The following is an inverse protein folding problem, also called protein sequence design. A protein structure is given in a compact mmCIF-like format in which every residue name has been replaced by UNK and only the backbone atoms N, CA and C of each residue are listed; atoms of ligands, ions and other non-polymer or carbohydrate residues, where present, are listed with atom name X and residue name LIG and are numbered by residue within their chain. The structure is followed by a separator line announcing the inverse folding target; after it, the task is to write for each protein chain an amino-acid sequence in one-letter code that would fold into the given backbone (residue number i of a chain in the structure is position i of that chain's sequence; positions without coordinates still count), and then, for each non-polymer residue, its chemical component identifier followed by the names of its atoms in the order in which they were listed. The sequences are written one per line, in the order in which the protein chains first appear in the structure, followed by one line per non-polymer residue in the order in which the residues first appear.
data_IF_731270101288
#
_entry.id   IF_731270101288
#
_cell.length_a   1.000
_cell.length_b   1.000
_cell.length_c   1.000
_cell.angle_alpha   90.00
_cell.angle_beta   90.00
_cell.angle_gamma   90.00
#
_symmetry.space_group_name_H-M   'P 1'
#
loop_
_entity.id
_entity.type
_entity.pdbx_description
1 polymer ?
#
# COMPACT_ATOMS: atom_id res chain seq x y z
N UNK A 1 7.52 3.09 -14.88
CA UNK A 1 7.09 3.04 -13.57
C UNK A 1 7.97 2.38 -12.95
N UNK A 2 7.96 2.06 -11.40
CA UNK A 2 8.21 1.34 -10.77
C UNK A 2 7.38 0.44 -9.60
N UNK A 3 7.07 -0.88 -10.09
CA UNK A 3 6.20 -1.36 -8.90
C UNK A 3 6.63 -2.10 -8.20
N UNK A 4 6.46 -2.14 -6.67
CA UNK A 4 7.05 -2.92 -5.54
C UNK A 4 6.10 -3.33 -5.00
N UNK A 5 5.50 -4.67 -4.76
CA UNK A 5 4.43 -5.64 -4.29
C UNK A 5 5.23 -5.26 -2.43
N UNK A 6 4.40 -5.88 -1.75
CA UNK A 6 4.68 -5.87 -0.69
C UNK A 6 4.22 -7.22 0.34
N UNK A 7 3.79 -7.36 1.45
CA UNK A 7 4.14 -8.82 2.21
C UNK A 7 4.31 -8.24 3.69
N UNK A 8 5.36 -7.74 4.11
CA UNK A 8 6.85 -7.79 2.98
C UNK A 8 6.82 -8.95 2.55
N UNK A 9 7.74 -9.02 1.60
CA UNK A 9 8.56 -10.12 0.71
C UNK A 9 7.81 -10.61 -0.23
N UNK A 10 6.60 -10.39 -0.47
CA UNK A 10 5.95 -10.81 -1.65
C UNK A 10 6.73 -9.94 -3.30
N UNK A 11 6.69 -11.06 -4.24
CA UNK A 11 7.18 -10.86 -5.40
C UNK A 11 6.69 -9.96 -6.50
N UNK A 12 7.07 -8.63 -6.92
CA UNK A 12 6.33 -8.03 -7.67
C UNK A 12 7.12 -8.94 -9.01
N UNK A 13 7.71 -9.23 -9.54
CA UNK A 13 7.94 -10.25 -10.31
C UNK A 13 6.88 -11.31 -10.60
N UNK A 14 6.16 -11.75 -9.64
CA UNK A 14 5.59 -12.70 -9.70
C UNK A 14 3.67 -11.99 -9.75
N UNK A 15 3.22 -11.57 -8.25
CA UNK A 15 2.04 -10.84 -8.39
C UNK A 15 2.02 -9.79 -9.11
N UNK A 16 2.46 -8.68 -9.21
CA UNK A 16 2.83 -7.54 -9.91
C UNK A 16 2.41 -7.55 -11.28
N UNK A 17 2.98 -8.63 -11.97
CA UNK A 17 3.44 -8.70 -13.62
C UNK A 17 1.94 -9.78 -14.04
N UNK A 18 2.06 -11.01 -13.59
CA UNK A 18 1.43 -12.19 -13.75
C UNK A 18 -0.04 -12.14 -13.24
N UNK A 19 -0.61 -11.57 -12.10
CA UNK A 19 -1.65 -11.56 -11.45
C UNK A 19 -2.57 -10.12 -11.48
N UNK A 20 -1.62 -9.22 -11.71
CA UNK A 20 -2.02 -7.66 -11.61
C UNK A 20 -2.35 -7.40 -12.99
N UNK A 21 -0.37 -6.78 -12.67
CA UNK A 21 -0.93 -5.09 -13.82
C UNK A 21 -0.02 -5.52 -15.50
N UNK A 22 0.36 -7.05 -15.29
CA UNK A 22 1.80 -7.01 -16.75
C UNK A 22 0.76 -7.39 -17.83
N UNK A 23 1.41 -7.58 -18.67
CA UNK A 23 1.08 -7.53 -19.95
C UNK A 23 -0.24 -9.13 -19.78
N UNK A 24 0.30 -10.19 -19.66
CA UNK A 24 -0.50 -11.74 -19.64
C UNK A 24 -0.43 -12.17 -17.85
N UNK A 25 -1.79 -13.02 -18.02
CA UNK A 25 -2.18 -13.37 -16.93
C UNK A 25 -1.13 -14.61 -16.03
N UNK A 26 -1.67 -15.81 -15.40
CA UNK A 26 -0.43 -16.43 -14.68
C UNK A 26 -0.58 -18.03 -15.74
N UNK A 27 -1.68 -17.68 -16.93
CA UNK A 27 -1.49 -18.78 -17.92
C UNK A 27 -1.12 -18.47 -19.18
N UNK A 28 -0.29 -17.23 -19.02
CA UNK A 28 0.18 -16.28 -20.28
C UNK A 28 -0.61 -16.10 -21.17
N UNK A 29 -2.31 -16.00 -21.16
CA UNK A 29 -2.94 -15.56 -21.90
C UNK A 29 -2.74 -13.52 -21.54
N UNK A 30 -2.93 -12.94 -22.73
CA UNK A 30 -3.02 -11.63 -23.09
C UNK A 30 -3.97 -10.99 -21.67
N UNK A 31 -3.81 -9.69 -21.12
CA UNK A 31 -4.92 -9.23 -20.02
C UNK A 31 -5.50 -8.11 -21.40
N UNK A 32 -6.54 -7.84 -21.03
CA UNK A 32 -7.70 -6.76 -21.60
C UNK A 32 -7.20 -5.88 -21.05
N UNK A 33 -6.71 -5.77 -20.08
CA UNK A 33 -5.57 -4.44 -19.33
C UNK A 33 -4.98 -4.47 -18.88
N UNK A 34 -3.83 -3.65 -18.94
CA UNK A 34 -1.91 -3.52 -18.62
C UNK A 34 -1.30 -2.30 -18.81
N UNK A 35 -0.72 -1.84 -17.56
CA UNK A 35 -0.28 -0.72 -17.00
C UNK A 35 1.16 -0.53 -18.75
N UNK A 36 1.21 -2.27 -19.13
CA UNK A 36 2.76 -1.80 -20.00
C UNK A 36 2.47 -1.94 -21.46
N UNK A 37 1.07 -1.09 -21.50
CA UNK A 37 0.72 -0.85 -23.09
C UNK A 37 0.93 0.39 -23.00
N UNK A 38 0.69 1.70 -22.15
CA UNK A 38 1.01 2.68 -22.42
C UNK A 38 2.61 3.48 -21.72
N UNK A 39 3.25 2.56 -20.17
CA UNK A 39 4.40 3.27 -19.85
C UNK A 39 5.09 1.87 -19.59
N UNK A 40 6.31 2.11 -19.64
CA UNK A 40 7.48 1.15 -19.36
C UNK A 40 7.49 0.78 -17.80
N UNK A 41 7.25 -0.33 -17.63
CA UNK A 41 7.32 -0.85 -16.11
C UNK A 41 8.05 -1.57 -15.86
N UNK A 42 9.09 -0.87 -14.68
CA UNK A 42 10.05 -2.29 -13.83
C UNK A 42 9.44 -2.85 -13.02
N UNK A 43 9.58 -4.15 -12.57
CA UNK A 43 9.03 -4.62 -11.55
C UNK A 43 10.45 -5.45 -11.00
N UNK A 44 10.32 -4.75 -9.30
CA UNK A 44 11.54 -5.43 -8.81
C UNK A 44 11.17 -5.90 -7.37
N UNK A 45 11.38 -7.20 -7.61
CA UNK A 45 11.28 -7.70 -5.89
C UNK A 45 12.16 -7.60 -4.72
N UNK A 46 11.85 -7.34 -4.16
CA UNK A 46 12.39 -6.59 -2.62
C UNK A 46 11.75 -6.91 -1.29
N UNK A 47 12.18 -6.94 -0.61
CA UNK A 47 13.56 -6.95 -0.07
C UNK A 47 14.68 -8.19 -0.69
N UNK A 48 15.50 -7.86 -0.34
CA UNK A 48 16.81 -9.06 -0.80
C UNK A 48 15.84 -10.34 0.15
N UNK A 49 15.97 -11.48 -0.62
CA UNK A 49 14.96 -12.68 -0.26
C UNK A 49 13.65 -12.92 -0.55
N UNK A 50 13.72 -11.68 -1.62
CA UNK A 50 11.95 -11.72 -2.18
C UNK A 50 11.80 -12.64 -3.46
N UNK A 51 11.55 -13.52 -3.95
CA UNK A 51 11.27 -13.69 -5.56
C UNK A 51 12.24 -14.27 -5.90
N UNK A 52 13.13 -13.29 -6.95
CA UNK A 52 14.31 -14.17 -7.76
C UNK A 52 15.59 -13.36 -7.00
N UNK A 53 15.11 -12.39 -6.06
CA UNK A 53 15.87 -11.45 -4.96
C UNK A 53 17.07 -12.53 -4.05
N UNK A 54 18.53 -12.43 -4.10
CA UNK A 54 18.77 -13.17 -3.29
C UNK A 54 20.09 -12.63 -2.65
N UNK A 55 20.28 -13.09 -1.50
CA UNK A 55 21.50 -13.10 -0.93
C UNK A 55 22.87 -14.02 -0.41
N UNK A 56 23.95 -14.35 -0.59
CA UNK A 56 24.48 -15.02 -0.61
C UNK A 56 24.73 -15.58 0.89
N UNK A 57 24.43 -14.44 1.78
CA UNK A 57 24.57 -14.73 3.27
C UNK A 57 23.66 -14.23 3.74
N UNK A 58 23.19 -14.62 5.37
CA UNK A 58 21.97 -14.53 6.18
C UNK A 58 22.05 -12.95 6.66
N UNK A 59 23.45 -12.30 6.21
CA UNK A 59 23.61 -10.60 6.97
C UNK A 59 23.48 -10.12 5.61
N UNK A 60 22.77 -10.58 4.62
CA UNK A 60 22.64 -9.99 3.85
C UNK A 60 20.34 -9.49 3.62
N UNK A 61 20.06 -10.06 4.05
CA UNK A 61 18.78 -10.07 4.51
C UNK A 61 18.59 -8.37 5.61
N UNK A 62 17.39 -8.23 4.55
CA UNK A 62 17.66 -6.29 5.70
C UNK A 62 16.12 -6.57 6.44
N UNK A 63 16.45 -5.80 7.73
CA UNK A 63 14.96 -6.18 8.59
C UNK A 63 14.39 -4.37 8.81
N UNK A 64 15.20 -3.19 8.63
CA UNK A 64 14.12 -2.11 8.44
C UNK A 64 14.00 -1.67 6.78
N UNK A 65 12.61 -0.71 7.29
CA UNK A 65 12.26 -0.08 5.89
C UNK A 65 13.94 1.30 5.82
N UNK A 66 14.22 1.62 6.07
CA UNK A 66 15.29 2.52 5.98
C UNK A 66 16.27 1.58 4.87
N UNK A 67 16.88 0.22 4.91
CA UNK A 67 17.62 -0.60 5.08
C UNK A 67 17.32 -1.04 3.51
N UNK A 68 15.64 -1.50 3.31
CA UNK A 68 14.94 -1.92 2.22
C UNK A 68 15.23 -0.80 0.71
N UNK A 69 14.66 0.55 1.64
CA UNK A 69 15.08 2.02 0.90
C UNK A 69 16.08 2.05 0.57
N UNK A 70 17.60 1.49 0.71
CA UNK A 70 18.73 1.92 1.04
C UNK A 70 19.21 0.91 -0.45
N UNK A 71 18.56 0.08 -0.25
CA UNK A 71 18.81 -1.37 -1.39
C UNK A 71 18.31 -1.13 -2.68
N UNK A 72 17.04 -0.59 -2.89
CA UNK A 72 16.64 -0.18 -3.41
C UNK A 72 17.12 1.15 -4.49
N UNK A 73 17.48 2.22 -3.77
CA UNK A 73 18.40 3.03 -4.62
C UNK A 73 19.66 3.22 -5.27
N UNK A 74 20.23 1.85 -4.56
CA UNK A 74 21.47 1.16 -5.29
C UNK A 74 21.26 0.25 -6.40
N UNK A 75 19.78 -0.08 -5.84
CA UNK A 75 19.22 -0.90 -7.28
C UNK A 75 19.19 -0.12 -8.34
N UNK A 76 18.47 1.09 -8.41
CA UNK A 76 18.59 2.43 -9.69
C UNK A 76 19.66 2.79 -9.89
N UNK A 77 20.58 3.24 -8.84
CA UNK A 77 21.98 3.09 -9.52
C UNK A 77 22.44 2.08 -10.23
N UNK A 78 22.71 1.00 -10.20
CA UNK A 78 22.66 0.20 -10.89
C UNK A 78 22.11 -0.26 -12.22
N UNK A 79 20.84 0.11 -12.06
CA UNK A 79 20.14 0.00 -13.27
C UNK A 79 20.21 1.35 -14.42
N UNK A 80 20.33 2.91 -13.40
CA UNK A 80 20.74 3.74 -14.84
C UNK A 80 22.09 3.61 -15.10
N UNK A 81 23.17 2.97 -14.25
CA UNK A 81 24.74 2.92 -15.07
C UNK A 81 24.75 1.54 -16.03
N UNK A 82 23.36 0.79 -16.51
CA UNK A 82 23.43 -0.15 -17.44
C UNK A 82 22.59 0.41 -18.22
N UNK A 83 21.20 1.52 -18.03
CA UNK A 83 20.76 2.16 -19.35
C UNK A 83 20.66 3.66 -19.05
N UNK A 84 21.74 4.20 -19.20
CA UNK A 84 21.62 5.99 -18.75
C UNK A 84 20.42 6.26 -19.49
N UNK A 85 20.41 6.01 -20.09
CA UNK A 85 18.60 6.36 -21.20
C UNK A 85 17.89 6.82 -20.49
N UNK A 86 17.38 6.04 -19.62
CA UNK A 86 16.46 6.32 -18.34
C UNK A 86 16.47 7.07 -17.41
N UNK A 87 17.98 7.57 -16.79
CA UNK A 87 18.23 8.91 -15.78
C UNK A 87 16.97 10.08 -16.00
N UNK A 88 16.57 10.08 -17.39
CA UNK A 88 16.12 11.81 -17.71
C UNK A 88 14.43 11.45 -18.24
N UNK A 89 14.27 10.07 -18.34
CA UNK A 89 12.73 9.28 -18.23
C UNK A 89 12.27 9.82 -16.84
N UNK A 90 10.99 10.77 -17.01
CA UNK A 90 10.19 11.26 -15.57
C UNK A 90 9.45 9.55 -15.17
N UNK A 91 9.95 9.09 -13.62
CA UNK A 91 9.86 8.06 -12.88
C UNK A 91 8.90 8.28 -11.76
N UNK A 92 7.87 7.48 -11.81
CA UNK A 92 7.06 7.14 -10.57
C UNK A 92 7.20 6.11 -9.56
N UNK A 93 7.14 5.39 -8.65
CA UNK A 93 7.02 4.46 -7.78
C UNK A 93 5.90 4.40 -7.68
N UNK A 94 5.31 2.93 -7.66
CA UNK A 94 4.06 2.44 -7.36
C UNK A 94 4.10 1.59 -6.74
N UNK A 95 3.30 1.07 -5.85
CA UNK A 95 3.07 0.21 -4.94
C UNK A 95 2.03 -0.30 -4.30
N UNK A 96 1.95 -1.23 -3.82
CA UNK A 96 0.78 -2.41 -2.71
C UNK A 96 1.18 -2.43 -1.51
N UNK A 97 -0.09 -2.42 -0.96
CA UNK A 97 0.04 -2.94 0.69
C UNK A 97 1.33 -2.57 1.31
N UNK A 98 2.24 -3.53 2.43
CA UNK A 98 3.44 -3.46 3.09
C UNK A 98 4.18 -2.37 2.00
N UNK A 99 4.22 -2.83 0.65
CA UNK A 99 5.14 -1.73 -0.66
C UNK A 99 4.75 -0.01 -0.55
N UNK A 100 3.45 0.37 0.12
CA UNK A 100 3.56 1.69 0.35
C UNK A 100 4.39 2.32 1.41
N UNK A 101 4.68 1.45 2.36
CA UNK A 101 5.52 2.10 3.53
C UNK A 101 6.81 1.86 2.97
N UNK A 102 7.42 0.78 1.89
CA UNK A 102 8.80 0.67 1.23
C UNK A 102 8.83 2.10 0.45
N UNK A 103 7.70 1.92 -0.28
CA UNK A 103 8.24 3.18 -1.47
C UNK A 103 7.83 4.37 -1.04
N UNK A 104 7.01 4.75 0.11
CA UNK A 104 7.36 6.17 0.51
C UNK A 104 8.80 6.65 1.38
N UNK A 105 9.12 5.51 2.19
CA UNK A 105 11.03 5.49 2.53
C UNK A 105 11.54 5.61 0.94
N UNK A 106 11.71 4.60 0.26
CA UNK A 106 12.25 4.91 -0.70
C UNK A 106 12.33 5.80 -2.09
N UNK A 107 10.94 6.73 -1.86
CA UNK A 107 10.54 7.92 -2.48
C UNK A 107 11.67 9.17 -2.21
N UNK A 108 11.53 9.54 -0.64
CA UNK A 108 11.80 10.22 0.25
C UNK A 108 14.14 9.85 0.17
N UNK A 109 14.20 8.55 0.26
CA UNK A 109 15.78 8.34 0.31
C UNK A 109 16.06 9.03 -1.49
N UNK A 110 15.77 8.19 -2.25
CA UNK A 110 16.20 9.20 -3.54
C UNK A 110 15.97 10.49 -3.85
N UNK A 111 14.59 11.38 -3.27
CA UNK A 111 14.60 12.36 -3.89
C UNK A 111 15.64 13.21 -2.98
N UNK A 112 16.30 12.94 -1.66
CA UNK A 112 17.04 13.41 -1.31
C UNK A 112 18.34 13.10 -1.79
N UNK A 113 19.07 12.26 -2.36
CA UNK A 113 19.84 11.69 -3.36
C UNK A 113 19.94 12.60 -4.98
N UNK A 114 18.97 12.71 -5.33
CA UNK A 114 18.72 13.47 -6.49
C UNK A 114 18.94 15.20 -6.42
N UNK A 115 18.47 15.14 -5.09
CA UNK A 115 18.74 16.75 -5.02
C UNK A 115 20.31 17.20 -4.37
N UNK A 116 20.71 16.27 -4.02
CA UNK A 116 22.19 16.24 -3.53
C UNK A 116 22.93 15.67 -4.74
N UNK A 117 22.64 15.76 -5.61
CA UNK A 117 23.23 15.72 -6.95
C UNK A 117 23.66 14.12 -6.92
N UNK A 118 23.71 13.43 -5.75
CA UNK A 118 24.38 11.74 -5.84
C UNK A 118 23.92 10.92 -6.86
N UNK A 119 22.59 11.07 -7.67
CA UNK A 119 22.47 10.43 -8.64
C UNK A 119 21.52 11.55 -9.62
N UNK A 120 21.95 11.73 -10.74
CA UNK A 120 21.07 11.79 -12.23
C UNK A 120 19.88 11.28 -12.41
N UNK A 121 18.93 11.72 -12.32
CA UNK A 121 17.68 11.01 -12.25
C UNK A 121 16.61 11.99 -12.18
N UNK A 122 15.21 11.35 -12.46
CA UNK A 122 13.99 12.36 -13.15
C UNK A 122 12.65 11.74 -12.16
N UNK A 123 13.07 11.44 -10.87
CA UNK A 123 12.13 11.29 -9.93
C UNK A 123 10.67 12.20 -9.60
N UNK A 124 9.25 12.14 -9.94
CA UNK A 124 8.54 12.86 -10.33
C UNK A 124 7.22 12.66 -8.69
N UNK A 125 7.31 11.27 -8.65
CA UNK A 125 6.26 10.97 -7.65
C UNK A 125 6.09 9.58 -6.51
N UNK A 126 5.42 9.72 -6.24
CA UNK A 126 5.17 7.60 -5.38
C UNK A 126 3.25 7.77 -5.63
N UNK A 127 2.78 6.55 -5.88
CA UNK A 127 1.45 5.88 -5.93
C UNK A 127 1.19 5.06 -4.91
N UNK A 128 0.72 5.18 -3.98
CA UNK A 128 0.54 4.03 -2.62
C UNK A 128 -1.24 3.34 -3.05
N UNK A 129 -0.97 2.32 -3.14
CA UNK A 129 -1.92 1.47 -3.58
C UNK A 129 -2.22 0.56 -2.01
N UNK A 130 -3.51 0.87 -1.69
CA UNK A 130 -4.28 0.21 -0.62
C UNK A 130 -2.83 -0.19 0.31
N UNK A 131 -2.46 0.80 1.05
CA UNK A 131 -1.37 0.90 1.72
C UNK A 131 -1.17 0.80 3.19
N UNK A 132 -0.59 0.01 3.52
CA UNK A 132 -0.49 -0.54 4.82
C UNK A 132 0.48 0.45 5.59
N UNK A 133 0.09 1.69 5.45
CA UNK A 133 0.57 2.81 6.00
C UNK A 133 0.62 2.80 7.82
N UNK A 134 -1.04 2.91 8.22
CA UNK A 134 -1.75 3.21 9.58
C UNK A 134 -2.06 2.07 10.09
N UNK A 135 -2.06 1.06 10.44
CA UNK A 135 -2.43 -0.41 10.30
C UNK A 135 -3.86 -0.25 11.66
N UNK A 136 -3.66 0.75 12.48
CA UNK A 136 -4.68 0.89 13.69
C UNK A 136 -5.55 1.24 13.08
N UNK A 137 -5.33 2.42 12.11
CA UNK A 137 -6.78 2.91 11.83
C UNK A 137 -7.74 2.29 10.91
N UNK A 138 -7.19 1.17 10.38
CA UNK A 138 -7.86 0.17 9.19
C UNK A 138 -8.32 -0.81 10.18
N UNK A 139 -8.00 -1.64 11.02
CA UNK A 139 -8.35 -2.03 12.58
C UNK A 139 -9.52 -1.58 12.74
N UNK A 140 -9.16 -0.39 13.62
CA UNK A 140 -10.90 0.63 14.05
C UNK A 140 -11.46 0.32 13.34
N UNK A 141 -11.16 0.36 11.86
CA UNK A 141 -12.71 0.35 11.37
C UNK A 141 -13.35 -0.58 9.87
N UNK A 142 -12.61 -1.68 10.68
CA UNK A 142 -13.16 -2.89 10.26
C UNK A 142 -14.79 -3.21 10.92
N UNK A 143 -15.31 -3.21 11.99
CA UNK A 143 -16.32 -3.10 12.84
C UNK A 143 -17.15 -2.44 11.79
N UNK A 144 -16.97 -0.58 11.54
CA UNK A 144 -18.19 -0.11 11.02
C UNK A 144 -18.22 -0.28 9.34
N UNK A 145 -16.96 -0.60 8.66
CA UNK A 145 -16.66 -0.85 7.52
C UNK A 145 -17.66 -2.40 7.06
N UNK A 146 -17.50 -3.03 8.07
CA UNK A 146 -18.26 -4.82 7.39
C UNK A 146 -19.92 -4.61 8.18
N UNK A 147 -20.18 -3.54 9.32
CA UNK A 147 -21.27 -3.17 9.58
C UNK A 147 -22.13 -2.54 8.10
N UNK A 148 -21.35 -1.34 7.91
CA UNK A 148 -21.90 -1.00 6.54
C UNK A 148 -22.28 -1.15 5.65
N UNK A 149 -21.30 -1.95 5.36
CA UNK A 149 -21.55 -3.27 3.73
C UNK A 149 -22.66 -4.31 3.90
N UNK A 150 -22.91 -5.03 5.12
CA UNK A 150 -24.04 -6.19 5.06
C UNK A 150 -23.31 -7.00 5.83
N UNK A 151 -22.15 -7.36 5.70
CA UNK A 151 -21.32 -8.14 5.68
C UNK A 151 -21.21 -9.05 7.26
N UNK A 152 -21.53 -8.01 8.16
CA UNK A 152 -21.83 -8.38 9.64
C UNK A 152 -23.32 -7.90 10.26
N UNK A 153 -23.53 -8.39 11.26
CA UNK A 153 -25.16 -7.50 12.21
C UNK A 153 -24.36 -6.74 13.04
N UNK A 154 -25.25 -6.33 13.89
CA UNK A 154 -24.99 -5.21 15.31
C UNK A 154 -24.17 -6.22 16.00
N UNK A 155 -24.42 -7.51 16.25
CA UNK A 155 -23.46 -8.59 17.46
C UNK A 155 -22.27 -8.03 17.01
N UNK A 156 -22.14 -8.99 15.43
CA UNK A 156 -20.79 -9.12 15.04
C UNK A 156 -19.56 -7.91 14.51
N UNK A 157 -20.71 -6.55 14.89
CA UNK A 157 -19.70 -5.31 14.70
C UNK A 157 -19.44 -5.00 16.26
N UNK A 158 -19.93 -5.83 17.25
CA UNK A 158 -19.22 -5.71 18.71
C UNK A 158 -18.56 -6.26 19.39
N UNK A 159 -18.17 -7.61 18.91
CA UNK A 159 -17.02 -8.13 18.87
C UNK A 159 -15.90 -8.04 18.42
N UNK A 160 -16.54 -8.04 16.75
CA UNK A 160 -14.78 -7.19 16.14
C UNK A 160 -14.48 -5.70 16.53
N UNK A 161 -15.44 -4.90 16.84
CA UNK A 161 -14.97 -3.88 17.64
C UNK A 161 -14.24 -3.94 19.27
N UNK A 162 -14.54 -4.79 19.97
CA UNK A 162 -14.14 -5.12 21.25
C UNK A 162 -12.29 -5.50 20.78
N UNK A 163 -12.63 -6.33 19.91
CA UNK A 163 -10.87 -7.01 19.95
C UNK A 163 -10.02 -5.84 18.83
N UNK A 164 -10.56 -4.95 18.02
CA UNK A 164 -9.90 -4.14 17.73
C UNK A 164 -9.78 -3.00 18.86
N UNK A 165 -10.33 -2.90 19.56
CA UNK A 165 -9.89 -1.82 20.59
C UNK A 165 -8.51 -2.49 21.49
N UNK A 166 -9.37 -3.60 21.95
CA UNK A 166 -7.50 -4.76 22.41
C UNK A 166 -6.05 -4.11 21.78
N UNK A 167 -6.45 -4.44 20.84
CA UNK A 167 -5.23 -4.21 19.02
C UNK A 167 -5.19 -2.32 19.97
N UNK A 168 -5.65 -1.66 19.43
CA UNK A 168 -5.37 -0.30 19.98
C UNK A 168 -4.58 -0.05 21.09
N UNK A 169 -5.13 -0.43 21.84
CA UNK A 169 -5.08 0.18 23.56
C UNK A 169 -2.96 -0.89 23.41
N UNK A 170 -2.96 -1.61 22.58
CA UNK A 170 -1.41 -2.38 22.76
C UNK A 170 -0.36 -2.11 22.05
N UNK A 171 -1.24 -1.17 20.13
CA UNK A 171 -0.36 -0.02 19.75
C UNK A 171 -0.41 1.39 20.41
N UNK A 172 -0.79 1.86 21.90
CA UNK A 172 -1.03 3.02 22.25
C UNK A 172 -0.37 2.68 23.41
N UNK A 173 0.35 1.82 23.80
CA UNK A 173 1.09 1.47 24.75
C UNK A 173 2.21 0.96 24.34
N UNK A 174 2.90 1.15 23.19
CA UNK A 174 4.02 0.64 22.17
C UNK A 174 4.13 -0.97 22.83
N UNK A 175 3.38 -1.43 22.71
CA UNK A 175 3.52 -3.29 23.17
C UNK A 175 3.60 -4.05 21.78
N UNK A 176 4.71 -3.74 20.82
CA UNK A 176 4.14 -3.85 19.56
C UNK A 176 4.10 -5.50 18.97
N UNK A 177 4.50 -6.57 19.91
CA UNK A 177 4.65 -8.16 19.83
C UNK A 177 3.20 -8.25 20.37
N UNK A 178 2.92 -7.82 21.55
CA UNK A 178 1.17 -8.11 21.37
C UNK A 178 0.60 -7.45 21.13
N UNK A 179 0.53 -6.69 20.37
CA UNK A 179 -0.15 -5.81 19.53
C UNK A 179 -0.35 -6.50 18.30
N UNK A 180 0.45 -7.02 17.66
CA UNK A 180 0.92 -7.89 16.37
C UNK A 180 -0.38 -9.22 16.90
N UNK A 181 0.06 -9.74 18.10
CA UNK A 181 -1.12 -11.09 18.37
C UNK A 181 -2.22 -10.75 18.36
N UNK A 182 -2.95 -9.36 18.88
CA UNK A 182 -4.32 -8.95 19.25
C UNK A 182 -4.89 -8.72 17.72
N UNK A 183 -3.67 -7.85 16.93
CA UNK A 183 -4.48 -8.37 15.57
C UNK A 183 -4.79 -9.22 14.93
N UNK A 184 -3.90 -10.15 14.89
CA UNK A 184 -3.74 -11.68 14.51
C UNK A 184 -5.47 -12.13 15.10
N UNK A 185 -5.33 -12.04 16.40
CA UNK A 185 -6.89 -12.37 17.01
C UNK A 185 -7.64 -11.32 16.16
N UNK A 186 -7.90 -10.49 16.23
CA UNK A 186 -8.43 -9.71 15.67
C UNK A 186 -9.11 -10.00 14.12
N UNK A 187 -8.65 -10.21 13.39
CA UNK A 187 -8.80 -11.23 12.32
C UNK A 187 -9.65 -12.66 12.30
N UNK A 188 -9.29 -13.37 13.28
CA UNK A 188 -10.07 -14.13 13.87
C UNK A 188 -11.18 -14.45 13.90
N UNK A 189 -11.17 -13.47 14.49
CA UNK A 189 -12.88 -12.40 15.43
C UNK A 189 -13.95 -11.98 14.07
N UNK A 190 -13.33 -11.56 13.12
CA UNK A 190 -13.60 -11.04 12.08
C UNK A 190 -14.19 -11.93 11.02
N UNK A 191 -13.10 -13.74 10.76
CA UNK A 191 -13.13 -14.14 9.92
C UNK A 191 -14.31 -15.25 10.22
N UNK A 192 -14.46 -15.68 12.04
CA UNK A 192 -15.48 -16.10 12.91
C UNK A 192 -16.92 -15.59 12.79
N UNK A 193 -16.68 -14.52 12.41
CA UNK A 193 -18.51 -13.17 12.67
C UNK A 193 -18.79 -13.91 11.19
N UNK A 194 -17.87 -13.31 10.48
CA UNK A 194 -18.22 -13.20 8.94
C UNK A 194 -18.47 -14.58 7.78
N UNK A 195 -18.15 -15.65 8.26
CA UNK A 195 -18.24 -16.93 8.05
C UNK A 195 -16.90 -16.94 6.68
N UNK A 196 -15.91 -16.45 7.25
CA UNK A 196 -14.36 -17.02 6.49
C UNK A 196 -14.67 -15.28 5.32
N UNK A 197 -15.54 -14.36 5.34
CA UNK A 197 -14.93 -13.31 4.91
C UNK A 197 -13.21 -13.45 3.86
N UNK A 198 -12.61 -12.57 2.92
CA UNK A 198 -11.46 -12.78 2.13
C UNK A 198 -11.15 -11.24 2.42
N UNK A 199 -9.91 -11.38 3.62
CA UNK A 199 -9.58 -10.09 3.88
C UNK A 199 -9.04 -8.64 2.22
N UNK A 200 -8.96 -9.68 1.61
CA UNK A 200 -8.64 -8.76 -0.19
C UNK A 200 -9.70 -8.35 -1.04
N UNK A 201 -10.89 -9.13 -0.49
CA UNK A 201 -11.98 -8.81 -1.39
C UNK A 201 -13.37 -9.23 -0.45
N UNK A 202 -14.19 -8.50 0.11
CA UNK A 202 -15.17 -8.30 0.87
C UNK A 202 -16.38 -9.30 0.23
N UNK A 203 -16.42 -9.41 -0.99
CA UNK A 203 -17.23 -10.09 -1.96
C UNK A 203 -17.04 -11.61 -1.97
N UNK A 204 -15.42 -11.85 -1.38
CA UNK A 204 -15.03 -13.37 -1.95
C UNK A 204 -14.78 -14.19 -0.15
N UNK A 205 -14.51 -15.49 -0.53
CA UNK A 205 -14.00 -16.44 0.86
C UNK A 205 -13.43 -16.58 0.46
N UNK A 206 -12.59 -16.94 1.86
CA UNK A 206 -11.30 -17.54 2.20
C UNK A 206 -11.72 -19.39 1.66
N UNK A 207 -10.64 -19.49 0.33
CA UNK A 207 -10.61 -21.52 0.88
C UNK A 207 -9.63 -21.73 1.67
N UNK A 208 -10.36 -22.76 2.75
CA UNK A 208 -9.36 -23.55 4.45
C UNK A 208 -8.17 -23.57 3.69
N UNK A 209 -8.06 -24.02 2.42
CA UNK A 209 -6.31 -24.82 2.04
C UNK A 209 -5.05 -23.69 2.19
N UNK A 210 -5.40 -22.18 2.02
CA UNK A 210 -4.42 -21.05 1.68
C UNK A 210 -4.04 -20.24 3.43
N UNK A 211 -4.80 -20.51 3.88
CA UNK A 211 -4.61 -19.71 5.02
C UNK A 211 -3.08 -19.85 5.96
N UNK A 212 -2.28 -18.87 5.75
CA UNK A 212 -1.06 -18.51 6.30
C UNK A 212 -0.97 -16.81 6.80
N UNK A 213 -1.37 -16.67 8.65
CA UNK A 213 -1.62 -15.41 9.13
C UNK A 213 0.10 -15.32 8.76
N UNK A 214 0.65 -14.25 7.48
CA UNK A 214 1.82 -14.06 7.97
C UNK A 214 1.69 -12.83 8.89
N UNK A 215 2.06 -12.38 10.25
CA UNK A 215 1.67 -11.35 11.42
C UNK A 215 2.72 -10.09 10.23
N UNK A 216 2.06 -9.17 9.94
CA UNK A 216 2.36 -7.85 9.34
C UNK A 216 2.79 -6.81 10.57
N UNK A 217 3.66 -6.10 10.52
CA UNK A 217 3.62 -5.02 11.45
C UNK A 217 2.73 -4.19 11.69
N UNK A 218 2.24 -3.44 12.84
CA UNK A 218 1.11 -2.83 13.12
C UNK A 218 1.70 -1.32 13.54
N UNK A 219 3.42 -1.03 13.49
CA UNK A 219 3.56 -0.25 13.54
C UNK A 219 3.45 1.28 12.24
N UNK A 220 2.86 2.28 12.66
CA UNK A 220 2.62 3.32 11.98
C UNK A 220 4.27 3.76 11.34
N UNK A 221 3.79 4.49 10.09
CA UNK A 221 5.17 5.17 9.19
C UNK A 221 4.97 6.73 9.03
N UNK A 222 5.81 7.36 9.39
CA UNK A 222 5.51 8.99 9.20
C UNK A 222 5.83 9.43 8.04
N UNK A 223 6.57 8.49 7.38
CA UNK A 223 7.42 9.40 5.97
C UNK A 223 6.42 9.62 4.75
N UNK A 224 5.42 9.65 4.52
CA UNK A 224 4.66 10.54 3.91
C UNK A 224 4.60 12.10 4.40
N UNK A 225 3.98 12.17 5.25
CA UNK A 225 4.05 13.74 5.46
C UNK A 225 5.41 14.34 5.42
N UNK A 226 7.08 13.49 5.75
CA UNK A 226 8.13 14.06 5.21
C UNK A 226 8.07 14.47 3.86
N UNK A 227 7.40 13.40 3.13
CA UNK A 227 7.30 13.55 1.33
C UNK A 227 6.11 14.95 1.19
N UNK A 228 5.38 14.82 1.57
CA UNK A 228 4.55 16.20 1.26
C UNK A 228 5.19 17.57 2.07
N UNK A 229 5.74 17.38 3.28
CA UNK A 229 6.35 18.72 3.44
C UNK A 229 7.59 18.94 3.22
N UNK A 230 8.61 18.10 2.52
CA UNK A 230 10.21 18.14 2.59
C UNK A 230 10.44 18.29 1.05
N UNK A 231 9.13 17.79 0.10
CA UNK A 231 9.40 17.51 -1.20
C UNK A 231 8.50 17.76 -2.45
N UNK A 232 8.72 18.01 -3.29
CA UNK A 232 8.00 18.51 -4.68
C UNK A 232 7.52 17.33 -5.43
N UNK A 233 7.83 16.27 -4.70
CA UNK A 233 6.77 14.76 -5.11
C UNK A 233 5.75 15.01 -5.48
N UNK A 234 5.13 14.15 -6.46
CA UNK A 234 3.51 14.13 -6.28
C UNK A 234 3.31 12.81 -5.65
N UNK A 235 2.71 13.03 -4.24
CA UNK A 235 1.95 11.49 -3.96
C UNK A 235 0.81 11.38 -4.17
N UNK A 236 0.57 9.81 -4.46
CA UNK A 236 -1.13 9.50 -4.59
C UNK A 236 -1.37 8.33 -3.54
N UNK A 237 -2.24 8.44 -3.07
CA UNK A 237 -2.89 7.26 -2.49
C UNK A 237 -4.18 6.74 -3.41
N UNK A 238 -4.16 5.45 -3.57
CA UNK A 238 -5.35 4.97 -4.21
C UNK A 238 -6.06 3.47 -3.26
N UNK A 239 -7.14 3.22 -3.11
CA UNK A 239 -7.86 2.19 -2.25
C UNK A 239 -8.97 1.59 -2.79
N UNK A 240 -8.78 0.33 -2.84
CA UNK A 240 -10.03 -0.67 -3.64
C UNK A 240 -10.78 -0.19 -2.16
N UNK A 241 -11.98 -0.32 -2.84
CA UNK A 241 -13.22 0.23 -2.71
C UNK A 241 -13.66 -1.49 -1.32
N UNK A 242 -13.94 -2.66 -1.73
CA UNK A 242 -13.79 -3.71 -1.42
C UNK A 242 -12.62 -4.62 -0.13
N UNK A 243 -11.73 -3.60 -0.30
CA UNK A 243 -10.58 -4.06 0.59
C UNK A 243 -11.09 -4.08 1.44
N UNK A 244 -10.92 -5.36 2.51
CA UNK A 244 -10.89 -4.89 4.09
C UNK A 244 -9.65 -4.96 5.29
N UNK A 245 -8.49 -5.71 4.30
CA UNK A 245 -7.28 -5.34 5.03
C UNK A 245 -6.72 -4.10 5.55
N UNK A 246 -6.62 -2.70 4.17
CA UNK A 246 -6.52 -1.93 4.23
C UNK A 246 -7.67 -0.95 3.69
N UNK A 247 -8.73 -1.01 4.49
CA UNK A 247 -10.09 -0.41 3.96
C UNK A 247 -10.18 1.07 4.09
N UNK A 248 -10.68 1.49 2.88
CA UNK A 248 -11.48 2.68 2.62
C UNK A 248 -11.50 3.78 3.95
N UNK A 249 -12.03 3.05 4.59
CA UNK A 249 -12.23 4.27 5.98
C UNK A 249 -10.67 4.46 6.93
N UNK A 250 -10.39 3.36 6.86
CA UNK A 250 -9.12 3.32 7.54
C UNK A 250 -8.21 4.41 6.87
N UNK A 251 -7.86 4.15 5.84
CA UNK A 251 -7.01 4.92 5.07
C UNK A 251 -7.61 6.05 4.71
N UNK A 252 -9.03 6.64 5.32
CA UNK A 252 -9.48 8.12 5.15
C UNK A 252 -8.68 9.05 6.34
N UNK A 253 -9.11 7.87 7.63
CA UNK A 253 -8.99 8.17 8.65
C UNK A 253 -7.58 8.60 8.89
N UNK A 254 -6.32 7.71 8.26
CA UNK A 254 -5.19 8.22 8.59
C UNK A 254 -4.78 9.74 7.64
N UNK A 255 -5.10 9.58 6.15
CA UNK A 255 -4.80 10.83 5.47
C UNK A 255 -5.69 12.26 5.79
N UNK A 256 -6.53 11.62 6.75
CA UNK A 256 -7.01 12.99 7.54
C UNK A 256 -5.96 13.28 8.90
N UNK A 257 -5.14 12.73 9.75
CA UNK A 257 -4.26 12.69 10.08
C UNK A 257 -3.44 13.39 10.02
N UNK A 258 -3.04 13.30 8.83
CA UNK A 258 -1.55 13.55 7.77
C UNK A 258 -0.98 15.20 8.51
N UNK A 259 0.18 15.31 9.33
CA UNK A 259 0.31 16.82 9.50
C UNK A 259 1.33 17.25 8.53
N UNK A 260 0.54 18.10 7.33
CA UNK A 260 1.08 18.82 6.44
C UNK A 260 1.01 19.96 6.03
N UNK A 261 1.54 20.96 5.53
CA UNK A 261 1.31 22.09 5.01
C UNK A 261 0.02 22.37 4.18
N UNK A 262 -0.75 21.47 3.76
CA UNK A 262 -1.88 21.98 3.26
C UNK A 262 -2.99 20.98 3.77
N UNK A 263 -2.59 20.08 4.93
CA UNK A 263 -3.95 19.71 5.86
C UNK A 263 -5.16 20.33 5.81
N UNK A 264 -5.38 21.59 6.38
CA UNK A 264 -6.50 22.33 6.53
C UNK A 264 -7.54 22.41 5.45
N UNK A 265 -6.30 22.96 3.97
CA UNK A 265 -7.14 23.53 2.81
C UNK A 265 -7.44 21.68 2.24
N UNK A 266 -6.95 20.68 1.92
CA UNK A 266 -7.32 19.44 2.36
C UNK A 266 -8.65 18.88 2.66
N UNK A 267 -8.72 19.44 3.86
CA UNK A 267 -10.21 18.91 5.16
C UNK A 267 -11.41 19.89 4.40
N UNK A 268 -10.94 20.87 4.25
CA UNK A 268 -12.10 21.84 4.82
C UNK A 268 -12.28 22.66 3.30
N UNK A 269 -11.51 22.65 2.60
CA UNK A 269 -12.01 23.57 1.03
C UNK A 269 -12.11 22.72 0.02
N UNK A 270 -10.88 21.78 -0.02
CA UNK A 270 -10.81 20.72 -0.97
C UNK A 270 -12.09 19.57 -1.22
N UNK A 271 -12.02 19.97 -2.83
CA UNK A 271 -13.59 18.97 -3.40
C UNK A 271 -12.91 17.72 -3.58
N UNK A 272 -14.19 16.79 -3.29
CA UNK A 272 -13.99 15.23 -3.87
C UNK A 272 -15.13 15.37 -4.88
N UNK A 273 -14.66 14.65 -5.72
CA UNK A 273 -14.90 14.71 -7.67
C UNK A 273 -15.45 13.29 -7.98
N UNK A 274 -16.25 12.63 -8.95
CA UNK A 274 -16.60 11.81 -9.25
C UNK A 274 -15.75 11.52 -10.48
N UNK A 275 -15.52 10.07 -10.33
CA UNK A 275 -14.42 9.87 -11.53
C UNK A 275 -15.83 8.93 -12.35
N UNK A 276 -16.10 9.21 -13.80
CA UNK A 276 -16.82 8.43 -14.51
C UNK A 276 -16.15 8.29 -15.73
N UNK A 277 -16.45 7.03 -15.82
CA UNK A 277 -16.28 6.58 -17.79
C UNK A 277 -17.71 5.77 -18.10
N UNK A 278 -18.20 5.98 -19.27
CA UNK A 278 -19.37 5.61 -19.75
C UNK A 278 -20.15 5.43 -19.08
N UNK A 279 -20.39 6.82 -18.18
CA UNK A 279 -21.57 7.11 -17.95
C UNK A 279 -22.15 6.58 -16.66
N UNK A 280 -20.75 5.48 -15.58
CA UNK A 280 -20.67 4.50 -14.57
C UNK A 280 -19.66 5.29 -13.94
N UNK A 281 -19.45 5.44 -12.35
CA UNK A 281 -19.00 6.22 -11.27
C UNK A 281 -18.26 4.95 -10.90
N UNK A 282 -17.04 5.05 -11.52
CA UNK A 282 -15.66 3.93 -10.87
C UNK A 282 -15.56 4.71 -10.00
N UNK A 283 -15.39 5.72 -9.42
CA UNK A 283 -14.66 6.08 -8.24
C UNK A 283 -15.21 7.30 -8.22
N UNK A 284 -13.95 7.78 -7.20
CA UNK A 284 -13.74 9.63 -6.99
C UNK A 284 -12.46 9.70 -6.84
N UNK A 285 -12.39 11.24 -6.74
CA UNK A 285 -11.13 11.35 -6.57
C UNK A 285 -10.66 12.87 -6.07
N UNK A 286 -9.87 13.44 -4.90
CA UNK A 286 -9.73 14.52 -4.58
C UNK A 286 -8.12 14.65 -4.38
N UNK A 287 -7.79 16.26 -4.67
CA UNK A 287 -7.04 16.44 -4.86
C UNK A 287 -6.09 17.67 -4.00
N UNK A 288 -5.18 18.58 -3.34
CA UNK A 288 -4.56 19.17 -2.77
C UNK A 288 -3.24 19.72 -3.25
N UNK A 289 -2.67 20.25 -3.90
CA UNK A 289 -1.26 20.50 -3.77
C UNK A 289 -0.78 19.86 -4.99
N UNK A 290 0.71 18.85 -3.65
CA UNK A 290 1.15 17.63 -4.50
C UNK A 290 0.34 16.59 -3.73
N UNK A 291 -0.69 16.36 -3.60
CA UNK A 291 -1.41 15.17 -2.56
C UNK A 291 -2.33 14.87 -3.46
N UNK A 292 -3.04 13.61 -3.78
CA UNK A 292 -4.27 13.42 -3.94
C UNK A 292 -4.73 11.64 -3.59
N UNK A 293 -5.77 11.50 -3.12
CA UNK A 293 -6.47 10.49 -3.01
C UNK A 293 -7.37 9.71 -4.35
N UNK A 294 -7.66 8.82 -4.34
CA UNK A 294 -8.75 8.44 -5.25
C UNK A 294 -9.15 6.80 -4.48
N UNK A 295 -10.56 7.07 -4.54
CA UNK A 295 -11.46 5.69 -3.93
C UNK A 295 -12.18 5.00 -5.21
N UNK A 296 -11.43 3.76 -5.29
CA UNK A 296 -11.76 2.44 -6.63
C UNK A 296 -12.59 1.89 -6.35
N UNK A 297 -13.92 2.55 -6.75
CA UNK A 297 -15.33 1.32 -6.96
C UNK A 297 -15.12 0.52 -7.12
N UNK A 298 -15.54 -1.11 -6.62
CA UNK A 298 -15.78 -2.37 -6.90
C UNK A 298 -14.35 -3.42 -7.55
N UNK A 299 -12.96 -2.52 -6.43
CA UNK A 299 -11.90 -2.92 -6.86
C UNK A 299 -11.78 -3.39 -5.18
N UNK A 300 -10.84 -4.81 -5.01
CA UNK A 300 -10.32 -5.31 -4.19
C UNK A 300 -8.80 -4.79 -3.79
N UNK A 301 -8.26 -5.68 -2.95
CA UNK A 301 -6.80 -5.14 -2.25
C UNK A 301 -5.76 -4.71 -4.00
N UNK A 302 -6.24 -5.73 -4.95
CA UNK A 302 -5.62 -5.98 -6.43
C UNK A 302 -6.51 -5.17 -7.49
#
# INVERSE_FOLDING_TARGET
MIWLQGGPGSSSTAYGNFEELGPLDTDLNPRNYTWVKDYNVLFIDNPVGTGFSYANAASGFVTTNAQIASDLLECIRGFYNQLPKFKSVPTYITTESYGGKMGAEFALVWYRAQKAGTIESNLKGVALGDAWISPIDSVMTWAPFLLSTGMVDTEGFKEIDTAAKITKNKVETDEWKTATNYWAYTQSVVLETTYNVDFYNILEKIKYSNYQLSPQSVLYYDGVELLLNETNLNVFVYNGQMDLIVDTPGTLLWVEKLKWKEADIWKNVSIREPLVVEDIVEGYYKAQANFAMYWVNRAGHM
#
